data_IF_286629603620
#
_entry.id   IF_286629603620
#
_cell.length_a   1.000
_cell.length_b   1.000
_cell.length_c   1.000
_cell.angle_alpha   90.00
_cell.angle_beta   90.00
_cell.angle_gamma   90.00
#
_symmetry.space_group_name_H-M   'P 1'
#
loop_
_entity.id
_entity.type
_entity.pdbx_description
1 polymer ?
#
# COMPACT_ATOMS: atom_id res chain seq x y z
N UNK A 1 14.36 9.05 -3.03
CA UNK A 1 13.45 9.71 -4.37
C UNK A 1 12.20 10.52 -4.07
N UNK A 2 11.96 10.29 -2.82
CA UNK A 2 10.44 11.07 -2.31
C UNK A 2 10.48 11.33 -1.32
N UNK A 3 9.42 12.29 -0.73
CA UNK A 3 9.52 12.36 0.79
C UNK A 3 7.59 11.53 1.12
N UNK A 4 7.31 11.24 2.40
CA UNK A 4 5.92 11.45 2.47
C UNK A 4 6.26 10.77 4.19
N UNK A 5 4.86 10.81 5.04
CA UNK A 5 4.72 10.02 6.07
C UNK A 5 3.77 8.07 5.66
N UNK A 6 4.66 7.79 6.77
CA UNK A 6 3.40 6.27 6.94
C UNK A 6 2.86 6.07 8.06
N UNK A 7 2.20 5.90 8.22
CA UNK A 7 1.31 4.93 9.23
C UNK A 7 2.03 3.57 9.26
N UNK A 8 2.01 2.99 10.78
CA UNK A 8 2.13 1.33 11.00
C UNK A 8 1.26 0.82 12.10
N UNK A 9 1.82 -0.25 11.94
CA UNK A 9 0.81 -0.87 13.14
C UNK A 9 0.44 -0.76 14.13
N UNK A 10 1.47 -0.08 14.80
CA UNK A 10 1.68 0.43 16.20
C UNK A 10 0.65 1.65 16.03
N UNK A 11 0.16 2.21 15.22
CA UNK A 11 -0.16 3.80 14.98
C UNK A 11 0.69 5.10 15.07
N UNK A 12 1.94 4.64 15.03
CA UNK A 12 2.80 5.65 14.41
C UNK A 12 3.28 6.45 13.29
N UNK A 13 3.24 7.75 13.09
CA UNK A 13 2.94 8.19 12.12
C UNK A 13 4.08 9.29 12.14
N UNK A 14 5.28 8.81 10.97
CA UNK A 14 6.67 8.87 10.43
C UNK A 14 6.69 9.37 9.59
N UNK A 15 7.89 10.25 9.45
CA UNK A 15 7.97 10.92 7.76
C UNK A 15 9.57 10.77 7.26
N UNK A 16 9.41 10.56 6.44
CA UNK A 16 10.74 10.35 5.52
C UNK A 16 10.92 11.56 4.80
N UNK A 17 12.75 11.38 4.48
CA UNK A 17 13.21 12.12 3.74
C UNK A 17 13.35 12.12 1.99
N UNK A 18 13.88 12.47 1.19
CA UNK A 18 14.43 12.17 0.13
C UNK A 18 15.48 12.15 0.60
N UNK A 19 16.48 10.96 0.18
CA UNK A 19 17.98 10.95 0.62
C UNK A 19 18.68 10.83 -1.09
N UNK A 20 18.00 10.51 -1.90
CA UNK A 20 19.14 10.40 -3.23
C UNK A 20 17.73 11.49 -4.28
N UNK A 21 18.59 11.76 -4.88
CA UNK A 21 18.14 12.18 -6.43
C UNK A 21 17.01 11.37 -7.24
N UNK A 22 15.80 11.44 -7.76
CA UNK A 22 15.06 10.51 -8.69
C UNK A 22 15.54 10.12 -10.10
N UNK A 23 16.05 9.37 -10.44
CA UNK A 23 16.50 8.95 -11.42
C UNK A 23 15.84 9.30 -13.00
N UNK A 24 17.03 10.06 -13.91
CA UNK A 24 15.78 11.01 -15.46
C UNK A 24 14.89 11.52 -14.96
N UNK A 25 13.66 11.39 -15.88
CA UNK A 25 12.42 11.91 -15.65
C UNK A 25 11.71 11.00 -14.83
N UNK A 26 12.06 10.41 -13.85
CA UNK A 26 11.06 10.17 -12.85
C UNK A 26 11.22 11.16 -11.75
N UNK A 27 9.66 11.28 -11.53
CA UNK A 27 8.81 11.85 -10.47
C UNK A 27 8.34 11.67 -9.40
N UNK A 28 8.00 12.31 -8.47
CA UNK A 28 7.18 11.91 -7.37
C UNK A 28 5.82 11.60 -7.42
N UNK A 29 4.77 11.14 -7.18
CA UNK A 29 3.57 10.80 -6.77
C UNK A 29 2.77 11.97 -6.99
N UNK A 30 3.15 12.52 -5.89
CA UNK A 30 2.45 13.97 -5.55
C UNK A 30 2.50 14.76 -7.14
N UNK A 31 3.61 14.66 -7.40
CA UNK A 31 3.94 16.25 -8.68
C UNK A 31 3.50 15.42 -9.88
N UNK A 32 3.07 14.23 -10.17
CA UNK A 32 2.28 13.54 -11.17
C UNK A 32 0.46 13.93 -10.77
N UNK A 33 0.43 13.72 -10.00
CA UNK A 33 -1.28 14.38 -9.83
C UNK A 33 -1.40 15.64 -10.09
N UNK A 34 -0.20 16.50 -9.21
CA UNK A 34 -0.46 17.65 -8.95
C UNK A 34 -0.31 18.20 -10.88
N UNK A 35 0.24 18.01 -12.06
CA UNK A 35 0.71 17.85 -13.43
C UNK A 35 -0.45 17.34 -14.08
N UNK A 36 -1.39 16.38 -13.63
CA UNK A 36 -1.88 15.63 -14.65
C UNK A 36 -3.39 16.39 -13.83
N UNK A 37 -3.66 17.32 -12.37
CA UNK A 37 -4.95 17.99 -12.35
C UNK A 37 -4.62 19.44 -13.10
N UNK A 38 -3.77 19.79 -13.48
CA UNK A 38 -3.41 21.12 -14.67
C UNK A 38 -4.41 21.06 -15.80
N UNK A 39 -4.83 19.44 -16.24
CA UNK A 39 -5.27 18.92 -17.34
C UNK A 39 -6.65 18.81 -17.34
N UNK A 40 -7.37 18.80 -16.32
CA UNK A 40 -8.85 18.41 -15.94
C UNK A 40 -9.44 19.36 -15.56
N UNK A 41 -10.39 19.91 -15.91
CA UNK A 41 -11.74 20.67 -15.84
C UNK A 41 -12.10 19.92 -14.58
N UNK A 42 -12.86 20.96 -13.35
CA UNK A 42 -13.87 19.95 -12.54
C UNK A 42 -14.80 19.18 -13.11
N UNK A 43 -15.70 20.19 -14.24
CA UNK A 43 -16.66 19.63 -15.20
C UNK A 43 -16.38 18.07 -15.60
N UNK A 44 -15.32 17.74 -16.09
CA UNK A 44 -14.95 16.74 -16.29
C UNK A 44 -14.72 15.56 -15.76
N UNK A 45 -14.24 15.86 -14.49
CA UNK A 45 -14.52 14.72 -13.77
C UNK A 45 -15.66 14.22 -12.57
N UNK A 46 -15.69 15.89 -11.85
CA UNK A 46 -16.57 15.41 -10.68
C UNK A 46 -18.13 15.27 -11.31
N UNK A 47 -19.05 14.76 -10.36
CA UNK A 47 -20.89 14.77 -10.73
C UNK A 47 -21.64 16.19 -10.60
N UNK A 48 -22.13 16.10 -11.40
CA UNK A 48 -22.93 16.93 -12.13
C UNK A 48 -23.86 17.43 -10.50
N UNK A 49 -24.43 17.07 -9.87
CA UNK A 49 -24.45 16.94 -8.45
C UNK A 49 -23.90 17.90 -7.28
N UNK A 50 -22.03 17.42 -8.07
CA UNK A 50 -21.17 17.77 -6.86
C UNK A 50 -20.63 19.47 -7.20
N UNK A 51 -20.99 19.60 -8.61
CA UNK A 51 -20.61 20.96 -9.31
C UNK A 51 -21.72 22.11 -9.15
N UNK A 52 -23.50 21.96 -8.81
CA UNK A 52 -24.30 22.39 -8.12
C UNK A 52 -24.13 22.99 -7.12
N UNK A 53 -23.66 22.07 -6.30
CA UNK A 53 -23.11 22.60 -4.94
C UNK A 53 -22.68 24.02 -4.81
N UNK A 54 -21.17 23.78 -5.66
CA UNK A 54 -19.93 24.46 -5.91
C UNK A 54 -19.66 25.12 -6.82
N UNK A 55 -20.70 26.16 -7.56
CA UNK A 55 -21.12 26.60 -8.46
C UNK A 55 -19.48 27.40 -8.70
N UNK A 56 -18.89 27.50 -7.77
CA UNK A 56 -17.59 28.56 -8.04
C UNK A 56 -16.37 28.07 -8.29
N UNK A 57 -16.90 26.60 -8.55
CA UNK A 57 -15.60 25.53 -9.01
C UNK A 57 -16.08 25.34 -10.90
N UNK A 58 -16.81 25.92 -11.26
CA UNK A 58 -17.17 25.88 -12.85
C UNK A 58 -16.18 26.60 -13.63
N UNK A 59 -15.75 25.74 -14.45
CA UNK A 59 -14.70 26.18 -15.62
C UNK A 59 -13.21 26.24 -15.36
N UNK A 60 -13.04 25.99 -13.61
CA UNK A 60 -11.96 25.97 -13.05
C UNK A 60 -11.22 24.29 -12.99
N UNK A 61 -9.54 24.35 -13.28
CA UNK A 61 -8.90 23.28 -13.61
C UNK A 61 -9.08 22.22 -11.92
N UNK A 62 -9.34 20.64 -11.75
CA UNK A 62 -8.75 20.46 -10.89
C UNK A 62 -7.89 21.10 -9.60
N UNK A 63 -6.45 21.02 -10.34
CA UNK A 63 -5.43 22.20 -9.55
C UNK A 63 -5.72 23.40 -8.89
N UNK A 64 -6.28 24.39 -9.58
CA UNK A 64 -6.86 25.31 -8.85
C UNK A 64 -7.96 25.50 -7.62
N UNK A 65 -8.84 24.30 -7.53
CA UNK A 65 -9.08 23.73 -6.97
C UNK A 65 -8.75 22.94 -5.75
N UNK A 66 -8.22 21.84 -6.02
CA UNK A 66 -7.40 20.94 -4.74
C UNK A 66 -5.93 22.03 -4.34
N UNK A 67 -5.54 22.62 -5.24
CA UNK A 67 -3.64 22.83 -4.61
C UNK A 67 -3.41 24.55 -4.79
N UNK A 68 -4.47 24.62 -5.64
CA UNK A 68 -4.07 26.29 -5.94
C UNK A 68 -4.64 27.09 -4.66
N UNK A 69 -3.64 28.08 -3.88
CA UNK A 69 -4.28 28.72 -2.69
C UNK A 69 -4.96 28.23 -1.82
N UNK A 70 -4.67 26.69 -1.49
CA UNK A 70 -5.15 25.87 -0.51
C UNK A 70 -3.75 26.10 0.91
N UNK A 71 -3.82 25.41 1.72
CA UNK A 71 -2.97 25.14 3.02
C UNK A 71 -1.93 24.51 2.47
N UNK A 72 -1.68 23.91 1.85
CA UNK A 72 -0.59 23.40 0.73
C UNK A 72 0.46 24.83 0.50
N UNK A 73 0.10 26.03 -0.08
CA UNK A 73 0.71 27.10 -0.19
C UNK A 73 1.27 27.70 0.74
N UNK A 74 0.59 27.31 1.87
CA UNK A 74 0.52 28.59 2.95
C UNK A 74 1.79 28.58 3.80
N UNK A 75 2.92 27.71 3.81
CA UNK A 75 4.12 27.70 4.12
C UNK A 75 5.40 28.03 3.73
N UNK A 76 5.78 29.06 4.05
CA UNK A 76 7.11 29.49 3.89
C UNK A 76 8.21 28.25 3.24
N UNK A 77 8.83 28.32 2.45
CA UNK A 77 10.41 27.41 1.58
C UNK A 77 10.98 27.48 2.82
N UNK A 78 11.21 28.53 3.60
CA UNK A 78 12.33 28.59 4.54
C UNK A 78 12.45 27.67 6.24
N UNK A 79 10.92 27.51 6.40
CA UNK A 79 10.58 26.82 7.35
C UNK A 79 11.45 24.98 7.75
N UNK A 80 11.47 24.95 6.23
CA UNK A 80 12.11 23.11 5.69
C UNK A 80 13.65 23.23 5.81
N UNK A 81 14.30 24.34 5.30
CA UNK A 81 15.25 24.87 4.79
C UNK A 81 16.16 24.57 5.86
N UNK A 82 15.94 25.15 7.54
CA UNK A 82 16.70 25.80 8.35
C UNK A 82 17.01 24.33 9.67
N UNK A 83 16.17 23.06 8.88
CA UNK A 83 16.93 21.41 9.78
C UNK A 83 17.93 21.42 9.05
N UNK A 84 19.21 21.13 10.18
CA UNK A 84 20.04 20.46 9.91
C UNK A 84 20.42 19.20 9.69
N UNK A 85 19.37 18.35 8.56
CA UNK A 85 19.24 17.46 7.85
C UNK A 85 20.43 17.05 6.65
N UNK A 86 21.13 16.27 6.58
CA UNK A 86 21.89 16.54 5.57
C UNK A 86 21.43 16.02 4.39
N UNK A 87 20.12 15.38 4.61
CA UNK A 87 19.45 15.34 2.87
C UNK A 87 19.50 16.43 2.10
N UNK A 88 18.67 17.66 3.01
CA UNK A 88 18.14 19.13 2.55
C UNK A 88 19.22 19.49 1.97
N UNK A 89 20.80 19.43 2.10
CA UNK A 89 21.57 20.15 1.65
C UNK A 89 22.32 19.31 0.30
N UNK A 90 21.45 18.70 -0.28
CA UNK A 90 21.75 18.00 -1.56
C UNK A 90 20.89 17.96 -2.12
N UNK A 91 19.83 19.07 -2.01
CA UNK A 91 18.28 19.20 -3.01
C UNK A 91 18.71 20.86 -3.58
N UNK A 92 18.93 21.32 -4.84
CA UNK A 92 18.55 22.67 -5.64
C UNK A 92 17.36 22.97 -5.25
N UNK A 93 17.19 24.82 -4.45
CA UNK A 93 16.37 25.08 -4.22
C UNK A 93 14.82 24.62 -5.62
N UNK A 94 15.41 24.83 -7.06
CA UNK A 94 14.42 24.24 -7.35
C UNK A 94 13.33 22.91 -7.36
N UNK A 95 14.26 22.03 -7.14
CA UNK A 95 13.70 20.63 -6.66
C UNK A 95 12.75 20.27 -5.64
N UNK A 96 13.43 21.27 -5.01
CA UNK A 96 12.36 21.26 -3.54
C UNK A 96 11.24 22.03 -3.54
N UNK A 97 11.59 23.18 -4.36
CA UNK A 97 9.95 23.74 -4.93
C UNK A 97 9.16 23.22 -6.18
N UNK A 98 9.52 22.51 -6.85
CA UNK A 98 8.97 21.90 -7.90
C UNK A 98 8.38 20.38 -7.51
N UNK A 99 9.06 19.94 -6.33
CA UNK A 99 8.54 18.61 -5.96
C UNK A 99 8.55 18.04 -4.41
N UNK A 100 7.76 18.98 -3.57
CA UNK A 100 7.38 18.60 -2.17
C UNK A 100 7.18 18.46 -0.90
N UNK A 101 8.33 19.16 -0.65
CA UNK A 101 8.75 19.82 0.62
C UNK A 101 7.61 20.34 1.20
N UNK A 102 7.51 21.43 0.66
CA UNK A 102 6.26 22.02 1.58
C UNK A 102 4.43 21.81 0.77
N UNK A 103 4.50 20.75 -0.22
CA UNK A 103 2.85 20.43 -0.44
C UNK A 103 3.16 19.30 0.46
N UNK A 104 3.94 18.29 0.88
CA UNK A 104 3.98 17.59 2.01
C UNK A 104 3.33 17.90 3.39
N UNK A 105 3.85 19.16 3.78
CA UNK A 105 3.92 19.55 4.72
C UNK A 105 2.21 20.45 4.85
N UNK A 106 1.87 21.21 4.11
CA UNK A 106 0.65 21.70 3.77
C UNK A 106 -0.25 20.69 3.32
N UNK A 107 -0.37 19.68 2.80
CA UNK A 107 -1.28 18.39 2.65
C UNK A 107 -1.55 17.64 3.94
N UNK A 108 -0.49 17.20 4.86
CA UNK A 108 -0.39 16.82 5.76
C UNK A 108 -1.05 17.92 6.78
N UNK A 109 -1.09 19.12 6.80
CA UNK A 109 -1.86 20.15 7.65
C UNK A 109 -3.25 19.89 7.58
N UNK A 110 -3.24 19.94 6.14
CA UNK A 110 -4.95 19.76 6.08
C UNK A 110 -5.38 18.78 6.34
N UNK A 111 -4.90 17.60 6.30
CA UNK A 111 -5.50 16.25 6.69
C UNK A 111 -5.46 16.12 7.84
N UNK A 112 -4.35 16.74 8.84
CA UNK A 112 -4.72 16.72 10.00
C UNK A 112 -6.18 18.04 10.78
N UNK A 113 -6.45 18.45 10.05
CA UNK A 113 -7.31 19.23 10.33
C UNK A 113 -8.88 18.29 10.47
N UNK A 114 -9.06 17.49 9.72
CA UNK A 114 -10.40 15.98 9.61
C UNK A 114 -10.18 15.28 11.00
N UNK A 115 -9.05 15.11 11.20
CA UNK A 115 -9.03 14.34 12.44
C UNK A 115 -8.87 14.99 13.87
N UNK A 116 -8.43 16.48 14.13
CA UNK A 116 -8.88 17.20 15.31
C UNK A 116 -10.23 17.12 16.09
N UNK A 117 -9.99 16.86 17.08
CA UNK A 117 -11.77 16.80 17.94
C UNK A 117 -12.40 15.83 17.62
N UNK A 118 -11.53 14.72 16.99
CA UNK A 118 -12.90 13.70 16.10
C UNK A 118 -11.94 12.30 16.68
N UNK A 119 -11.04 12.28 17.88
CA UNK A 119 -9.86 11.00 18.16
C UNK A 119 -9.62 10.81 17.38
N UNK A 120 -8.67 11.17 16.22
CA UNK A 120 -7.73 11.36 15.50
C UNK A 120 -6.76 12.32 15.57
N UNK A 121 -6.65 13.15 16.65
CA UNK A 121 -5.79 14.05 16.65
C UNK A 121 -4.36 13.66 16.35
N UNK A 122 -4.04 14.32 15.29
CA UNK A 122 -2.32 14.56 14.96
C UNK A 122 -1.66 15.59 15.35
N UNK A 123 -0.63 15.69 16.20
CA UNK A 123 0.53 16.58 16.18
C UNK A 123 0.80 17.42 14.74
N UNK A 124 0.93 19.13 15.00
CA UNK A 124 1.76 19.80 13.88
C UNK A 124 2.75 18.70 13.02
N UNK A 125 3.09 18.91 11.82
CA UNK A 125 4.22 18.35 11.00
C UNK A 125 5.43 18.58 11.74
N UNK A 126 5.99 20.24 12.49
CA UNK A 126 6.90 20.22 13.00
C UNK A 126 7.17 19.22 13.73
N UNK A 127 6.59 18.87 14.62
CA UNK A 127 6.41 18.15 16.32
C UNK A 127 6.75 16.91 15.42
N UNK A 128 5.97 16.11 14.68
CA UNK A 128 6.05 14.98 14.29
C UNK A 128 7.65 14.82 13.77
N UNK A 129 7.91 16.00 13.05
CA UNK A 129 9.13 16.30 12.49
C UNK A 129 10.46 16.02 13.02
N UNK A 130 10.62 16.74 14.08
CA UNK A 130 11.29 16.86 15.06
C UNK A 130 11.59 15.70 15.86
N UNK A 131 10.13 14.96 16.47
CA UNK A 131 10.37 13.74 17.05
C UNK A 131 10.42 12.06 16.13
N UNK A 132 10.46 12.36 15.00
CA UNK A 132 10.56 11.15 14.03
C UNK A 132 9.45 10.27 13.84
N UNK A 133 8.46 10.84 14.59
CA UNK A 133 7.19 9.76 14.49
C UNK A 133 6.85 9.80 16.09
N UNK A 134 5.48 10.08 16.15
CA UNK A 134 4.60 9.76 17.82
C UNK A 134 3.21 8.81 16.87
N UNK A 135 2.77 7.68 18.32
CA UNK A 135 1.56 7.12 18.34
C UNK A 135 0.44 8.36 18.68
N UNK A 136 -0.47 7.88 16.99
CA UNK A 136 -1.45 8.99 17.30
C UNK A 136 -2.67 8.20 18.16
N UNK A 137 -3.28 8.91 18.58
CA UNK A 137 -3.73 10.23 18.39
C UNK A 137 -2.76 11.14 19.57
N UNK A 138 -2.60 12.41 19.13
CA UNK A 138 -1.14 12.86 19.90
C UNK A 138 -2.14 14.20 20.65
N UNK A 139 -2.47 14.15 21.64
CA UNK A 139 -3.23 15.07 22.47
C UNK A 139 -2.68 15.84 23.36
N UNK A 140 -2.51 16.97 23.86
CA UNK A 140 -1.69 18.38 24.67
C UNK A 140 -0.03 17.78 24.39
N UNK A 141 0.40 17.49 23.09
CA UNK A 141 1.72 17.50 22.39
C UNK A 141 1.98 15.55 23.27
N UNK A 142 0.93 14.91 23.45
CA UNK A 142 1.34 13.81 24.14
C UNK A 142 0.91 12.86 23.12
N UNK A 143 1.87 11.57 22.78
CA UNK A 143 1.70 10.25 21.97
C UNK A 143 0.82 9.80 22.57
N UNK A 144 -0.24 8.67 22.37
CA UNK A 144 -1.03 7.55 22.79
C UNK A 144 -0.27 6.33 22.77
N UNK A 145 0.28 5.60 24.19
CA UNK A 145 1.06 4.37 23.38
C UNK A 145 -0.22 3.12 23.36
N UNK A 146 -0.94 3.23 24.16
CA UNK A 146 -2.22 2.18 24.27
C UNK A 146 -3.82 2.98 23.71
N UNK A 147 -4.40 2.67 22.47
CA UNK A 147 -5.64 3.06 22.75
C UNK A 147 -6.62 2.25 23.26
N UNK A 148 -6.92 1.24 23.27
CA UNK A 148 -7.70 0.06 23.60
C UNK A 148 -7.27 -0.28 25.16
N UNK A 149 -7.14 0.38 26.19
CA UNK A 149 -6.85 -0.01 27.32
C UNK A 149 -6.95 0.63 28.25
N UNK A 150 -7.85 0.68 29.16
CA UNK A 150 -8.41 1.13 30.20
C UNK A 150 -7.64 2.43 30.97
N UNK A 151 -7.43 3.58 30.80
CA UNK A 151 -6.89 4.60 31.71
C UNK A 151 -5.77 5.22 30.76
N UNK A 152 -5.77 4.96 29.50
CA UNK A 152 -4.86 5.46 28.28
C UNK A 152 -4.82 6.27 27.05
N UNK A 153 -6.58 5.81 26.71
CA UNK A 153 -6.94 6.72 25.97
C UNK A 153 -7.34 8.03 26.07
N UNK A 154 -6.93 9.11 25.70
CA UNK A 154 -6.93 10.73 26.63
C UNK A 154 -8.33 11.16 26.06
N UNK A 155 -9.33 9.95 25.34
CA UNK A 155 -10.88 11.01 24.98
C UNK A 155 -11.45 9.78 25.88
N UNK A 156 -10.93 9.02 26.71
CA UNK A 156 -12.02 7.97 27.64
C UNK A 156 -11.66 8.46 29.06
N UNK A 157 -12.46 9.05 30.15
CA UNK A 157 -12.47 9.11 31.35
C UNK A 157 -12.03 8.07 32.21
N UNK A 158 -10.75 8.32 33.20
CA UNK A 158 -10.48 6.86 33.88
C UNK A 158 -11.61 6.48 34.34
N UNK A 159 -11.63 5.57 34.48
CA UNK A 159 -12.90 4.58 35.06
C UNK A 159 -14.48 4.09 34.09
N UNK A 160 -13.99 5.00 33.10
CA UNK A 160 -15.19 4.19 32.30
C UNK A 160 -14.81 3.56 30.88
N UNK A 161 -13.75 2.46 31.39
CA UNK A 161 -13.26 1.11 30.62
C UNK A 161 -12.94 1.65 28.95
N UNK A 162 -12.97 1.02 28.07
CA UNK A 162 -11.94 0.85 26.64
C UNK A 162 -13.58 1.48 25.65
N UNK A 163 -13.34 2.26 25.16
CA UNK A 163 -14.50 2.75 23.74
C UNK A 163 -13.41 3.01 22.59
N UNK A 164 -14.79 2.09 22.07
CA UNK A 164 -14.37 2.06 20.30
C UNK A 164 -15.11 3.03 19.31
N UNK A 165 -14.48 3.17 18.38
CA UNK A 165 -14.91 4.89 17.57
C UNK A 165 -15.49 4.23 16.59
N UNK A 166 -16.36 4.91 16.04
CA UNK A 166 -17.45 4.58 14.81
C UNK A 166 -18.64 3.98 15.10
N UNK A 167 -18.72 3.67 16.59
CA UNK A 167 -20.11 3.81 16.76
C UNK A 167 -20.62 4.84 18.27
N UNK A 168 -21.72 5.02 17.97
CA UNK A 168 -22.02 6.47 19.02
C UNK A 168 -21.94 6.05 20.38
N UNK A 169 -22.42 4.41 20.85
CA UNK A 169 -22.18 3.98 21.89
C UNK A 169 -21.09 3.23 22.64
N UNK A 170 -19.88 3.34 21.47
CA UNK A 170 -18.59 3.46 22.04
C UNK A 170 -18.36 1.38 22.12
N UNK A 171 -19.41 0.79 21.57
CA UNK A 171 -19.18 -0.75 21.89
C UNK A 171 -18.39 -1.33 20.30
N UNK A 172 -17.22 -2.34 20.54
CA UNK A 172 -16.91 -3.32 19.15
C UNK A 172 -18.27 -3.60 18.69
N UNK A 173 -18.11 -3.57 17.23
CA UNK A 173 -19.14 -4.29 16.56
C UNK A 173 -19.02 -5.89 16.23
N UNK A 174 -19.43 -6.73 16.41
CA UNK A 174 -19.46 -7.68 16.74
C UNK A 174 -19.94 -8.26 14.93
N UNK A 175 -20.08 -9.04 14.06
CA UNK A 175 -20.60 -9.59 13.09
C UNK A 175 -20.56 -10.62 13.09
N UNK A 176 -21.49 -11.46 13.18
CA UNK A 176 -22.17 -13.05 12.70
C UNK A 176 -21.81 -13.28 11.22
N UNK A 177 -20.86 -13.76 10.91
CA UNK A 177 -20.39 -14.01 9.47
C UNK A 177 -20.30 -15.39 9.07
N UNK A 178 -21.18 -15.99 8.26
CA UNK A 178 -20.86 -17.14 8.37
C UNK A 178 -19.77 -17.38 7.51
N UNK A 179 -19.08 -19.04 7.30
CA UNK A 179 -17.94 -18.66 6.14
C UNK A 179 -18.74 -18.91 4.90
N UNK A 180 -18.45 -18.45 3.88
CA UNK A 180 -18.21 -18.63 2.78
C UNK A 180 -17.00 -19.22 1.97
N UNK A 181 -17.52 -20.45 0.98
CA UNK A 181 -16.10 -20.25 0.27
C UNK A 181 -15.51 -19.29 -0.90
N UNK A 182 -14.52 -19.68 -1.00
CA UNK A 182 -13.55 -19.13 -2.14
C UNK A 182 -14.92 -19.30 -3.44
N UNK A 183 -14.23 -17.93 -4.51
CA UNK A 183 -15.29 -18.00 -5.73
C UNK A 183 -14.70 -18.84 -6.26
N UNK A 184 -13.90 -19.57 -6.37
CA UNK A 184 -13.11 -20.41 -7.33
C UNK A 184 -12.60 -21.60 -6.15
N UNK A 185 -12.75 -22.93 -5.99
CA UNK A 185 -11.78 -23.92 -5.19
C UNK A 185 -11.46 -25.14 -6.49
N UNK A 186 -10.10 -25.86 -5.78
CA UNK A 186 -9.90 -27.28 -6.48
C UNK A 186 -10.82 -28.07 -6.77
N UNK A 187 -11.01 -28.57 -8.26
CA UNK A 187 -11.85 -30.01 -8.54
C UNK A 187 -10.84 -31.58 -8.94
N UNK A 188 -11.70 -32.23 -9.66
CA UNK A 188 -11.03 -33.33 -10.32
C UNK A 188 -9.93 -33.06 -11.45
N UNK A 189 -10.42 -32.05 -12.19
CA UNK A 189 -9.41 -31.21 -12.67
C UNK A 189 -8.40 -30.35 -12.59
N UNK A 190 -8.59 -29.18 -12.12
CA UNK A 190 -7.90 -28.40 -11.49
C UNK A 190 -7.88 -28.71 -10.06
N UNK A 191 -6.77 -30.03 -9.33
CA UNK A 191 -6.59 -30.01 -8.12
C UNK A 191 -5.81 -29.74 -6.95
N UNK A 192 -5.44 -28.49 -7.59
CA UNK A 192 -4.16 -27.67 -6.41
C UNK A 192 -4.91 -26.63 -6.29
N UNK A 193 -4.19 -25.88 -5.02
CA UNK A 193 -4.58 -24.49 -4.91
C UNK A 193 -3.91 -23.70 -5.40
N UNK A 194 -3.81 -22.72 -6.25
CA UNK A 194 -2.66 -21.87 -6.53
C UNK A 194 -2.42 -20.32 -5.03
N UNK A 195 -1.31 -20.19 -4.85
CA UNK A 195 -1.42 -18.94 -3.77
C UNK A 195 -0.63 -18.05 -4.84
N UNK A 196 -0.69 -16.91 -4.87
CA UNK A 196 0.58 -15.70 -5.20
C UNK A 196 0.75 -14.93 -4.00
N UNK A 197 2.50 -14.53 -3.81
CA UNK A 197 2.68 -13.72 -3.37
C UNK A 197 4.51 -13.26 -3.60
N UNK A 198 4.75 -13.01 -1.98
CA UNK A 198 6.43 -12.34 -2.24
C UNK A 198 7.32 -13.47 -1.84
N UNK A 199 8.43 -12.96 -2.18
CA UNK A 199 9.76 -13.61 -1.93
C UNK A 199 10.15 -12.64 -1.00
N UNK A 200 11.12 -13.18 -0.21
CA UNK A 200 11.86 -11.90 0.96
C UNK A 200 12.70 -11.47 -0.13
N UNK A 201 13.45 -11.81 -0.66
CA UNK A 201 14.60 -11.40 -1.98
C UNK A 201 13.39 -9.97 -2.88
N UNK A 202 12.62 -9.92 -3.80
CA UNK A 202 12.39 -8.47 -3.71
C UNK A 202 10.81 -8.49 -3.28
N UNK A 203 10.91 -7.11 -3.36
CA UNK A 203 9.84 -6.69 -2.75
C UNK A 203 8.84 -5.73 -3.61
N UNK A 204 7.48 -6.66 -3.93
CA UNK A 204 6.44 -6.52 -4.85
C UNK A 204 6.59 -6.86 -5.77
N UNK A 205 6.45 -6.21 -6.76
CA UNK A 205 7.11 -7.03 -8.53
C UNK A 205 8.64 -6.92 -8.73
N UNK A 206 9.47 -6.41 -7.77
CA UNK A 206 10.72 -6.89 -8.26
C UNK A 206 11.30 -4.99 -8.73
N UNK A 207 10.45 -4.30 -9.08
CA UNK A 207 11.43 -3.20 -10.04
C UNK A 207 11.93 -2.16 -9.41
N UNK A 208 12.36 -2.35 -7.75
CA UNK A 208 13.29 -2.07 -7.51
C UNK A 208 14.67 -2.95 -7.30
N UNK A 209 14.00 -4.07 -6.57
CA UNK A 209 14.84 -5.34 -6.02
C UNK A 209 15.54 -5.51 -6.83
N UNK A 210 15.08 -6.07 -8.16
CA UNK A 210 15.49 -6.64 -9.22
C UNK A 210 16.69 -5.83 -9.89
N UNK A 211 17.13 -4.67 -9.52
CA UNK A 211 18.07 -3.99 -9.93
C UNK A 211 19.41 -3.65 -9.41
N UNK A 212 19.39 -4.48 -7.90
CA UNK A 212 20.00 -4.79 -6.95
C UNK A 212 20.47 -6.49 -6.73
N UNK A 213 21.99 -6.28 -7.65
CA UNK A 213 22.37 -7.44 -8.74
C UNK A 213 22.46 -8.79 -7.22
N UNK A 214 22.87 -8.75 -6.45
CA UNK A 214 23.03 -9.58 -5.12
C UNK A 214 21.50 -10.27 -4.69
N UNK A 215 20.68 -9.38 -5.02
CA UNK A 215 19.00 -10.10 -4.55
C UNK A 215 18.39 -10.70 -5.90
N UNK A 216 18.59 -10.00 -7.25
CA UNK A 216 18.66 -10.33 -8.19
C UNK A 216 19.30 -11.88 -8.49
N UNK A 217 20.63 -12.12 -7.77
CA UNK A 217 21.39 -12.91 -7.84
C UNK A 217 20.55 -14.22 -7.27
N UNK A 218 20.49 -14.22 -6.17
CA UNK A 218 19.76 -14.74 -5.52
C UNK A 218 18.50 -15.65 -5.79
N UNK A 219 17.38 -14.91 -6.08
CA UNK A 219 16.35 -14.96 -6.77
C UNK A 219 15.94 -14.63 -8.33
N UNK A 220 16.97 -15.39 -9.05
CA UNK A 220 16.60 -14.21 -10.41
C UNK A 220 15.14 -14.42 -11.18
N UNK A 221 14.54 -15.39 -10.82
CA UNK A 221 13.11 -15.96 -11.48
C UNK A 221 11.78 -16.02 -10.74
N UNK A 222 10.56 -16.74 -11.18
CA UNK A 222 9.74 -16.94 -10.22
C UNK A 222 9.61 -18.32 -10.61
N UNK A 223 9.87 -19.13 -9.54
CA UNK A 223 9.18 -20.69 -9.56
C UNK A 223 7.78 -21.38 -9.06
N UNK A 224 7.72 -22.40 -8.94
CA UNK A 224 6.67 -23.17 -8.52
C UNK A 224 7.22 -23.91 -7.14
N UNK A 225 6.61 -23.29 -6.03
CA UNK A 225 6.85 -23.89 -4.98
C UNK A 225 5.68 -25.07 -4.75
N UNK A 226 6.21 -26.18 -4.46
CA UNK A 226 5.21 -27.42 -4.18
C UNK A 226 5.49 -28.34 -3.21
N UNK A 227 4.82 -28.95 -2.62
CA UNK A 227 5.02 -29.79 -1.44
C UNK A 227 5.62 -31.15 -1.77
N UNK A 228 6.89 -32.10 -1.49
CA UNK A 228 6.96 -32.61 -2.51
C UNK A 228 6.66 -33.72 -2.75
N UNK A 229 5.27 -34.20 -1.38
CA UNK A 229 4.42 -35.29 -1.83
C UNK A 229 3.63 -35.47 -3.02
N UNK A 230 3.11 -33.96 -3.06
CA UNK A 230 2.32 -33.13 -4.86
C UNK A 230 3.27 -33.53 -5.79
N UNK A 231 4.37 -32.99 -5.48
CA UNK A 231 5.42 -33.43 -6.78
C UNK A 231 5.76 -34.60 -7.36
N UNK A 232 6.12 -35.23 -6.18
CA UNK A 232 6.37 -37.12 -6.20
C UNK A 232 4.73 -37.49 -7.08
N UNK A 233 3.46 -37.63 -5.99
CA UNK A 233 2.29 -38.21 -7.24
C UNK A 233 2.12 -37.51 -8.49
N UNK A 234 2.69 -36.19 -9.06
CA UNK A 234 2.67 -36.23 -9.98
C UNK A 234 3.85 -36.93 -11.41
N UNK A 235 5.14 -37.13 -10.22
CA UNK A 235 6.07 -37.88 -11.27
C UNK A 235 7.29 -36.75 -11.42
N UNK A 236 6.83 -35.53 -10.96
CA UNK A 236 7.99 -34.34 -11.09
C UNK A 236 9.22 -34.45 -10.00
N UNK A 237 9.85 -33.72 -10.41
CA UNK A 237 10.98 -33.85 -9.18
C UNK A 237 11.75 -31.74 -9.68
N UNK A 238 12.39 -31.82 -8.73
CA UNK A 238 12.92 -30.44 -8.36
C UNK A 238 13.75 -30.04 -9.73
N UNK A 239 13.54 -28.81 -9.34
CA UNK A 239 14.19 -28.09 -10.89
C UNK A 239 13.34 -28.43 -12.51
N UNK A 240 12.62 -29.74 -12.77
CA UNK A 240 11.89 -29.65 -13.99
C UNK A 240 11.23 -28.50 -14.23
N UNK A 241 11.06 -28.30 -15.49
CA UNK A 241 10.29 -27.02 -16.01
C UNK A 241 8.59 -27.86 -16.19
N UNK A 242 8.11 -27.34 -14.98
CA UNK A 242 6.31 -27.30 -15.21
C UNK A 242 5.55 -26.58 -16.05
N UNK A 243 4.15 -26.76 -16.74
CA UNK A 243 2.98 -26.15 -16.80
C UNK A 243 2.22 -26.27 -15.90
N UNK A 244 1.77 -25.05 -15.52
CA UNK A 244 0.71 -24.43 -14.51
C UNK A 244 -0.24 -24.07 -15.36
N UNK A 245 -1.64 -24.78 -15.42
CA UNK A 245 -2.94 -25.01 -15.86
C UNK A 245 -4.10 -23.98 -15.20
N UNK A 246 -5.07 -22.97 -15.48
CA UNK A 246 -5.89 -22.83 -14.69
C UNK A 246 -7.06 -22.93 -15.40
N UNK A 247 -8.27 -22.56 -15.74
CA UNK A 247 -9.64 -21.94 -16.64
C UNK A 247 -9.14 -21.35 -17.63
N UNK A 248 -8.30 -20.11 -17.37
CA UNK A 248 -8.56 -18.85 -18.40
C UNK A 248 -6.57 -18.54 -18.64
N UNK A 249 -5.75 -19.34 -18.28
CA UNK A 249 -4.31 -19.06 -18.71
C UNK A 249 -3.42 -20.54 -18.70
N UNK A 250 -2.46 -20.43 -18.85
CA UNK A 250 -1.03 -21.35 -18.76
C UNK A 250 0.86 -20.77 -18.12
N UNK A 251 1.13 -21.38 -17.37
CA UNK A 251 2.06 -20.59 -17.53
C UNK A 251 3.12 -21.73 -17.05
N UNK A 252 4.79 -21.28 -17.85
CA UNK A 252 5.75 -22.05 -17.16
C UNK A 252 6.68 -22.06 -16.73
N UNK A 253 7.19 -22.49 -15.67
CA UNK A 253 8.36 -22.48 -14.60
C UNK A 253 8.86 -23.40 -14.17
N UNK A 254 10.07 -23.56 -13.19
CA UNK A 254 10.53 -24.55 -12.92
C UNK A 254 10.11 -24.91 -11.43
N UNK A 255 10.02 -26.03 -10.98
CA UNK A 255 9.83 -26.33 -9.99
C UNK A 255 10.45 -26.68 -9.07
N UNK A 256 10.04 -25.96 -7.23
CA UNK A 256 11.07 -25.56 -6.56
C UNK A 256 10.31 -26.82 -5.30
N UNK A 257 10.59 -27.59 -4.99
CA UNK A 257 10.52 -28.45 -3.78
C UNK A 257 10.91 -28.75 -1.93
N UNK A 258 11.66 -28.06 -2.02
CA UNK A 258 12.71 -27.69 -0.82
C UNK A 258 12.48 -25.81 -0.80
N UNK A 259 12.98 -25.62 0.91
CA UNK A 259 13.74 -24.23 1.28
C UNK A 259 11.99 -23.92 2.31
N UNK A 260 12.32 -22.66 2.46
CA UNK A 260 11.47 -21.42 3.02
C UNK A 260 9.76 -21.48 2.87
N UNK A 261 9.81 -21.55 1.33
CA UNK A 261 8.64 -21.25 0.27
C UNK A 261 7.87 -22.53 0.53
N UNK A 262 7.98 -23.59 0.81
CA UNK A 262 7.57 -24.68 0.52
C UNK A 262 6.08 -24.71 1.10
N UNK A 263 5.19 -24.71 0.60
CA UNK A 263 3.96 -25.05 0.84
C UNK A 263 3.06 -26.21 1.33
N UNK A 264 2.28 -26.26 2.04
CA UNK A 264 1.00 -27.57 2.61
C UNK A 264 0.90 -28.36 1.36
N UNK A 265 0.80 -29.26 1.51
CA UNK A 265 -0.07 -30.26 0.53
C UNK A 265 -1.53 -29.88 0.40
N UNK A 266 -1.75 -30.06 -1.46
CA UNK A 266 -2.70 -29.53 -1.53
C UNK A 266 -3.08 -27.97 -2.08
N UNK A 267 -1.70 -27.58 -2.03
CA UNK A 267 -0.99 -26.09 -2.35
C UNK A 267 0.15 -25.82 -3.43
N UNK A 268 0.15 -24.99 -4.38
CA UNK A 268 1.10 -24.44 -5.04
C UNK A 268 1.36 -22.81 -4.02
N UNK A 269 2.88 -22.26 -4.21
CA UNK A 269 3.20 -21.02 -4.37
C UNK A 269 4.14 -20.60 -5.36
N UNK A 270 3.91 -19.31 -6.01
CA UNK A 270 3.92 -18.87 -6.94
C UNK A 270 4.31 -17.44 -6.84
N UNK A 271 5.52 -16.47 -6.75
CA UNK A 271 5.61 -15.29 -6.55
C UNK A 271 5.26 -14.61 -8.00
N UNK A 272 4.81 -13.04 -7.70
CA UNK A 272 4.38 -12.66 -8.68
C UNK A 272 5.72 -11.28 -9.47
N UNK A 273 6.84 -11.20 -8.84
CA UNK A 273 7.44 -10.34 -9.26
C UNK A 273 8.75 -10.55 -10.75
N UNK A 274 8.22 -11.18 -11.13
CA UNK A 274 8.96 -12.00 -12.55
C UNK A 274 7.92 -11.89 -13.73
N UNK A 275 8.03 -10.59 -14.40
CA UNK A 275 7.37 -10.39 -16.03
C UNK A 275 7.61 -11.42 -16.86
N UNK A 276 8.76 -12.47 -16.90
CA UNK A 276 8.36 -13.43 -17.96
C UNK A 276 7.33 -14.82 -17.36
N UNK A 277 7.14 -14.66 -15.94
CA UNK A 277 6.50 -15.51 -15.65
C UNK A 277 5.14 -15.09 -15.11
N UNK A 278 4.25 -14.00 -15.52
CA UNK A 278 3.44 -13.54 -15.23
C UNK A 278 2.04 -15.07 -14.66
N UNK A 279 1.88 -14.66 -13.54
CA UNK A 279 0.98 -16.13 -12.52
C UNK A 279 -0.64 -15.51 -12.48
N UNK A 280 -0.17 -13.91 -12.81
CA UNK A 280 -1.70 -13.70 -12.83
C UNK A 280 -2.81 -13.75 -14.21
N UNK A 281 -2.01 -14.26 -14.94
CA UNK A 281 -3.06 -14.81 -15.97
C UNK A 281 -3.90 -16.23 -15.39
N UNK A 282 -3.52 -17.04 -14.86
CA UNK A 282 -3.77 -17.77 -14.16
C UNK A 282 -5.54 -17.64 -12.95
N UNK A 283 -5.13 -16.38 -12.64
CA UNK A 283 -5.50 -15.74 -11.52
C UNK A 283 -7.29 -15.62 -11.61
N UNK A 284 -8.25 -15.36 -11.01
CA UNK A 284 -9.48 -15.34 -10.99
C UNK A 284 -9.30 -13.63 -11.00
N UNK A 285 -10.99 -13.11 -11.73
CA UNK A 285 -11.09 -11.76 -11.42
C UNK A 285 -12.48 -11.39 -10.74
N UNK A 286 -12.72 -12.46 -9.94
CA UNK A 286 -13.61 -12.22 -9.01
C UNK A 286 -13.54 -11.14 -8.03
N UNK A 287 -14.37 -9.82 -8.06
CA UNK A 287 -14.25 -8.57 -6.65
C UNK A 287 -15.47 -9.30 -5.91
N UNK A 288 -14.68 -8.86 -4.57
CA UNK A 288 -15.81 -8.59 -3.29
C UNK A 288 -16.79 -7.44 -4.01
N UNK A 289 -18.48 -7.94 -3.66
CA UNK A 289 -18.94 -6.94 -3.73
C UNK A 289 -18.86 -5.75 -2.87
N UNK A 290 -18.54 -6.19 -1.56
CA UNK A 290 -18.65 -5.20 -0.66
C UNK A 290 -17.24 -4.13 -0.91
N UNK A 291 -16.18 -4.63 -0.55
CA UNK A 291 -14.73 -4.34 -0.46
C UNK A 291 -14.51 -3.74 -1.92
N UNK A 292 -15.13 -4.20 -3.36
CA UNK A 292 -14.02 -4.10 -4.05
C UNK A 292 -12.90 -4.99 -4.24
N UNK A 293 -12.37 -5.64 -3.33
CA UNK A 293 -10.97 -6.07 -3.62
C UNK A 293 -11.23 -7.46 -4.82
N UNK A 294 -10.62 -7.46 -5.41
CA UNK A 294 -10.27 -8.24 -6.52
C UNK A 294 -9.33 -9.55 -6.44
N UNK A 295 -9.93 -11.10 -5.91
CA UNK A 295 -9.66 -12.02 -5.68
C UNK A 295 -8.57 -12.27 -6.74
N UNK A 296 -7.12 -11.89 -6.82
CA UNK A 296 -6.28 -12.41 -7.77
C UNK A 296 -5.18 -13.33 -6.76
N UNK A 297 -5.21 -13.47 -5.50
CA UNK A 297 -4.41 -14.49 -4.99
C UNK A 297 -4.70 -15.82 -4.54
N UNK A 298 -5.50 -16.36 -4.99
CA UNK A 298 -5.67 -17.82 -5.46
C UNK A 298 -6.50 -18.17 -6.35
N UNK A 299 -6.61 -19.36 -6.78
CA UNK A 299 -7.30 -19.80 -7.58
C UNK A 299 -7.33 -21.63 -8.01
N UNK A 300 -8.02 -22.23 -8.55
CA UNK A 300 -7.61 -24.03 -8.88
C UNK A 300 -7.37 -23.58 -10.15
N UNK A 301 -5.62 -24.79 -9.69
CA UNK A 301 -4.85 -24.91 -10.51
C UNK A 301 -4.43 -26.29 -11.17
N UNK A 302 -4.03 -26.84 -12.08
CA UNK A 302 -3.18 -28.24 -11.95
C UNK A 302 -2.25 -28.15 -13.01
N UNK A 303 -0.76 -28.70 -12.28
CA UNK A 303 0.85 -28.88 -12.45
C UNK A 303 0.94 -30.08 -13.17
N UNK A 304 1.33 -29.73 -14.20
CA UNK A 304 2.18 -31.05 -15.44
C UNK A 304 3.69 -30.80 -16.00
N UNK A 305 3.77 -32.18 -16.22
CA UNK A 305 5.56 -31.86 -16.79
C UNK A 305 5.12 -30.82 -18.19
N UNK A 306 5.96 -29.69 -18.45
CA UNK A 306 5.96 -29.17 -19.69
C UNK A 306 6.71 -30.31 -20.76
#
# INVERSE_FOLDING_TARGET
>A
EKEGAFGNAERRTQFWRQQVKAPGEARSDLWQYMEFSKRFKVEDVWPAELIAKKPEYKGKTLYDVLYANKVVNKFPKTDLVKTNDHAIKNYTNDESEAFGFYVQKGLFEEYAIFGRGHGHDLAPFDVYHKARGLRWPVVDGKETLWRFREGYDPYVKAGEGVRFYGHKDGKAVIFALPYQPAAESPDKEFDLWLCTGRVLEHWHTGTMTRRVPELHKAVPEAQVFMHPDDAKKRGLQRGMQVKVLSRRGEMLARIETKGRNKPPVGLIFVPFFDESKLVNKLTLDATCPISKETDYKKCAVKVVRA
#
